data_IF_458544541886
#
_entry.id   IF_458544541886
#
_cell.length_a   1.000
_cell.length_b   1.000
_cell.length_c   1.000
_cell.angle_alpha   90.00
_cell.angle_beta   90.00
_cell.angle_gamma   90.00
#
_symmetry.space_group_name_H-M   'P 1'
#
loop_
_entity.id
_entity.type
_entity.pdbx_description
1 polymer ?
#
# COMPACT_ATOMS: atom_id res chain seq x y z
N UNK A 1 23.01 6.54 12.02
CA UNK A 1 22.44 7.52 12.56
C UNK A 1 21.34 7.89 11.82
N UNK A 2 20.61 8.34 11.96
CA UNK A 2 19.28 8.73 10.40
C UNK A 2 19.31 10.64 10.51
N UNK A 3 19.18 10.89 9.41
CA UNK A 3 19.08 12.87 9.47
C UNK A 3 18.94 12.93 8.04
N UNK A 4 18.58 14.44 7.97
CA UNK A 4 17.53 15.00 6.83
C UNK A 4 18.38 16.30 7.06
N UNK A 5 19.20 16.50 5.88
CA UNK A 5 20.02 17.94 6.00
C UNK A 5 21.10 17.83 4.80
N UNK A 6 21.86 18.93 4.70
CA UNK A 6 23.10 18.69 3.65
C UNK A 6 24.34 18.59 4.61
N UNK A 7 25.45 17.92 3.79
CA UNK A 7 26.88 17.26 3.75
C UNK A 7 26.73 16.17 5.27
N UNK A 8 25.34 15.39 4.99
CA UNK A 8 25.75 14.19 6.10
C UNK A 8 26.71 13.12 6.22
N UNK A 9 27.75 13.20 5.65
CA UNK A 9 28.62 12.25 5.71
C UNK A 9 28.86 11.19 4.47
N UNK A 10 29.39 10.16 5.18
CA UNK A 10 29.52 8.92 4.08
C UNK A 10 28.12 7.85 4.51
N UNK A 11 27.54 6.97 3.61
CA UNK A 11 26.59 6.39 3.78
C UNK A 11 26.79 4.96 2.82
N UNK A 12 26.61 3.81 3.23
CA UNK A 12 26.99 2.40 3.21
C UNK A 12 26.31 2.09 1.85
N UNK A 13 25.12 2.94 1.43
CA UNK A 13 24.26 3.22 -0.07
C UNK A 13 23.92 4.25 -0.59
N UNK A 14 24.21 4.89 -1.24
CA UNK A 14 23.61 5.92 -2.22
C UNK A 14 22.78 6.08 -3.33
N UNK A 15 21.81 6.58 -3.54
CA UNK A 15 20.82 6.63 -4.39
C UNK A 15 20.74 8.54 -4.82
N UNK A 16 21.11 8.34 -6.42
CA UNK A 16 21.83 9.49 -6.59
C UNK A 16 20.02 10.14 -7.22
N UNK A 17 19.14 11.48 -6.52
CA UNK A 17 18.34 11.58 -7.30
C UNK A 17 18.71 13.17 -7.49
N UNK A 18 19.12 13.38 -8.01
CA UNK A 18 19.82 15.35 -8.72
C UNK A 18 18.71 15.09 -9.34
N UNK A 19 18.28 16.35 -9.62
CA UNK A 19 17.23 17.01 -10.17
C UNK A 19 15.71 16.34 -10.00
N UNK A 20 15.23 15.58 -8.92
CA UNK A 20 14.30 14.89 -8.82
C UNK A 20 13.84 15.95 -7.25
N UNK A 21 12.37 15.52 -7.01
CA UNK A 21 11.66 15.68 -5.69
C UNK A 21 11.92 14.53 -4.98
N UNK A 22 12.32 14.73 -3.93
CA UNK A 22 12.03 13.52 -2.50
C UNK A 22 10.42 14.27 -2.05
N UNK A 23 9.53 13.15 -1.54
CA UNK A 23 8.26 13.19 -1.00
C UNK A 23 8.24 12.28 0.03
N UNK A 24 7.34 12.61 1.37
CA UNK A 24 7.23 11.04 1.89
C UNK A 24 6.24 10.47 1.44
N UNK A 25 6.33 9.09 1.48
CA UNK A 25 5.43 8.28 0.46
C UNK A 25 3.77 8.37 0.37
N UNK A 26 2.95 8.51 -0.32
CA UNK A 26 1.69 9.17 -0.63
C UNK A 26 0.82 7.70 0.37
N UNK A 27 -0.36 8.04 1.05
CA UNK A 27 -1.21 6.85 1.29
C UNK A 27 -2.78 7.64 0.33
N UNK A 28 -3.18 6.01 -0.33
CA UNK A 28 -4.27 6.48 -0.86
C UNK A 28 -5.71 6.43 -0.15
N UNK A 29 -6.50 7.02 0.36
CA UNK A 29 -7.41 6.59 1.12
C UNK A 29 -8.55 6.01 0.48
N UNK A 30 -8.60 5.64 -0.72
CA UNK A 30 -9.93 5.16 -1.80
C UNK A 30 -9.57 4.21 -2.64
N UNK A 31 -9.23 2.77 -2.28
CA UNK A 31 -8.50 2.38 -3.43
C UNK A 31 -9.59 0.80 -3.53
N UNK A 32 -9.62 -0.15 -4.74
CA UNK A 32 -10.18 -1.45 -4.61
C UNK A 32 -9.57 -2.45 -5.29
N UNK A 33 -8.87 -3.01 -4.16
CA UNK A 33 -7.59 -4.36 -4.60
C UNK A 33 -8.56 -5.36 -5.01
N UNK A 34 -10.35 -5.46 -5.25
CA UNK A 34 -11.12 -6.83 -5.45
C UNK A 34 -10.62 -8.23 -5.46
N UNK A 35 -9.60 -8.51 -4.43
CA UNK A 35 -10.02 -9.50 -3.57
C UNK A 35 -10.05 -9.30 -2.39
N UNK A 36 -10.84 -10.09 -1.63
CA UNK A 36 -11.55 -11.52 -2.44
C UNK A 36 -12.28 -11.45 -2.85
N UNK A 37 -12.65 -12.95 -4.19
CA UNK A 37 -14.36 -12.56 -5.00
C UNK A 37 -14.06 -12.32 -6.18
N UNK A 38 -13.20 -11.08 -6.87
CA UNK A 38 -13.22 -10.47 -7.61
C UNK A 38 -11.54 -10.62 -8.59
N UNK A 39 -10.74 -11.20 -8.26
CA UNK A 39 -9.29 -11.49 -8.51
C UNK A 39 -9.24 -11.47 -9.86
N UNK A 40 -10.10 -11.72 -10.69
CA UNK A 40 -10.18 -11.32 -12.37
C UNK A 40 -10.04 -9.48 -12.62
N UNK A 41 -10.09 -8.79 -11.50
CA UNK A 41 -10.19 -6.93 -12.20
C UNK A 41 -9.19 -6.92 -11.64
N UNK A 42 -8.56 -7.47 -10.19
CA UNK A 42 -7.50 -7.10 -9.32
C UNK A 42 -7.18 -7.92 -8.32
N UNK A 43 -5.83 -7.83 -7.74
CA UNK A 43 -5.51 -8.25 -6.35
C UNK A 43 -4.83 -8.00 -5.87
N UNK A 44 -4.57 -7.98 -4.87
CA UNK A 44 -3.79 -7.18 -3.28
C UNK A 44 -2.04 -7.52 -4.21
N UNK A 45 -1.91 -8.13 -4.79
CA UNK A 45 -0.23 -8.43 -5.52
C UNK A 45 -0.11 -7.29 -6.09
N UNK A 46 -1.02 -7.80 -7.57
CA UNK A 46 -1.04 -6.55 -8.63
C UNK A 46 -1.60 -5.24 -7.95
N UNK A 47 -2.39 -5.19 -7.33
CA UNK A 47 -3.03 -3.49 -6.80
C UNK A 47 -2.22 -2.70 -6.44
N UNK A 48 -1.29 -3.18 -4.90
CA UNK A 48 -0.30 -2.78 -4.49
C UNK A 48 1.25 -2.43 -5.02
N UNK A 49 1.45 -3.14 -6.55
CA UNK A 49 2.89 -3.46 -7.40
C UNK A 49 2.22 -1.72 -7.80
N UNK A 50 0.81 -1.49 -8.37
CA UNK A 50 0.78 -0.52 -9.19
C UNK A 50 0.40 0.89 -7.88
N UNK A 51 -0.15 0.55 -6.84
CA UNK A 51 0.01 1.45 -5.76
C UNK A 51 2.00 2.29 -5.56
N UNK A 52 2.58 1.27 -5.46
CA UNK A 52 3.95 1.48 -5.19
C UNK A 52 4.76 2.18 -6.43
N UNK A 53 4.46 1.89 -7.74
CA UNK A 53 4.88 2.60 -9.00
C UNK A 53 4.09 4.08 -8.89
N UNK A 54 2.58 4.33 -8.55
CA UNK A 54 1.85 5.08 -7.94
C UNK A 54 3.03 6.56 -7.35
N UNK A 55 3.67 6.13 -6.33
CA UNK A 55 4.41 6.77 -5.27
C UNK A 55 3.76 6.55 -3.80
N UNK A 56 2.70 5.56 -4.04
CA UNK A 56 1.94 5.54 -2.95
C UNK A 56 2.62 4.25 -1.63
N UNK A 57 2.89 4.27 -0.30
CA UNK A 57 3.33 3.62 0.47
C UNK A 57 2.48 2.69 1.38
N UNK A 58 1.36 3.44 1.50
CA UNK A 58 -0.21 3.05 2.19
C UNK A 58 -1.42 3.06 1.23
N UNK A 59 -2.43 1.91 1.07
CA UNK A 59 -3.68 2.45 0.63
C UNK A 59 -4.92 1.85 1.64
N UNK A 60 -5.61 2.42 1.67
CA UNK A 60 -7.11 1.98 2.36
C UNK A 60 -8.21 1.02 1.53
N UNK A 61 -8.21 0.22 1.44
CA UNK A 61 -8.97 -0.78 -0.06
C UNK A 61 -10.37 -0.84 1.06
N UNK A 62 -10.78 -0.39 -0.26
CA UNK A 62 -12.72 -0.42 -0.37
C UNK A 62 -13.59 -1.82 0.08
N UNK A 63 -14.08 -2.43 0.97
CA UNK A 63 -14.83 -2.72 1.66
C UNK A 63 -15.87 -4.05 0.99
N UNK A 64 -15.94 -3.43 -0.60
CA UNK A 64 -17.34 -3.93 -1.61
C UNK A 64 -16.34 -4.93 -2.42
N UNK A 65 -15.56 -6.28 -1.65
CA UNK A 65 -15.37 -7.10 -1.73
C UNK A 65 -16.28 -8.23 -2.15
N UNK A 66 -15.92 -9.74 -2.25
CA UNK A 66 -16.76 -10.84 -2.23
C UNK A 66 -16.21 -11.98 -1.90
N UNK A 67 -16.77 -12.22 -0.26
CA UNK A 67 -17.47 -11.73 0.65
C UNK A 67 -16.77 -10.34 1.08
N UNK A 68 -18.12 -8.94 1.31
CA UNK A 68 -17.70 -7.83 1.95
C UNK A 68 -17.23 -7.63 3.33
N UNK A 69 -16.08 -6.52 3.29
CA UNK A 69 -15.47 -6.58 5.27
C UNK A 69 -16.39 -6.02 5.79
N UNK A 70 -16.86 -6.76 6.05
CA UNK A 70 -18.23 -6.70 7.13
C UNK A 70 -17.92 -7.43 8.71
N UNK A 71 -16.81 -7.98 8.91
CA UNK A 71 -16.66 -8.87 9.93
C UNK A 71 -15.13 -8.85 10.18
N UNK A 72 -14.85 -9.19 11.13
CA UNK A 72 -12.95 -9.43 12.03
C UNK A 72 -12.15 -10.73 10.56
N UNK A 73 -12.73 -11.52 10.40
CA UNK A 73 -12.29 -12.81 9.61
C UNK A 73 -12.16 -11.74 8.04
N UNK A 74 -13.01 -11.67 7.36
CA UNK A 74 -12.61 -11.07 6.09
C UNK A 74 -11.37 -9.70 6.09
N UNK A 75 -11.64 -9.06 7.00
CA UNK A 75 -10.41 -8.40 7.10
C UNK A 75 -9.40 -9.36 7.29
N UNK A 76 -9.32 -9.81 8.41
CA UNK A 76 -7.69 -11.01 9.07
C UNK A 76 -7.56 -11.56 7.58
N UNK A 77 -7.86 -12.31 6.46
CA UNK A 77 -7.89 -12.41 5.24
C UNK A 77 -7.03 -11.52 4.51
N UNK A 78 -7.62 -10.10 4.44
CA UNK A 78 -7.30 -9.59 3.34
C UNK A 78 -5.78 -8.85 4.01
N UNK A 79 -5.35 -9.15 5.32
CA UNK A 79 -4.22 -8.72 6.33
C UNK A 79 -3.63 -9.94 6.00
N UNK A 80 -3.49 -11.22 6.04
CA UNK A 80 -2.71 -12.66 5.73
C UNK A 80 -2.29 -11.86 4.42
N UNK A 81 -3.09 -11.81 3.57
CA UNK A 81 -2.73 -11.64 1.87
C UNK A 81 -2.14 -10.41 1.92
N UNK A 82 -2.24 -9.60 2.34
CA UNK A 82 -1.37 -7.98 2.37
C UNK A 82 0.15 -8.61 2.86
N UNK A 83 0.62 -9.46 3.23
CA UNK A 83 1.82 -9.56 4.01
C UNK A 83 3.01 -9.85 2.98
N UNK A 84 2.21 -10.11 1.53
CA UNK A 84 3.20 -10.28 0.02
C UNK A 84 3.15 -8.83 -0.07
N UNK A 85 2.31 -7.95 0.16
CA UNK A 85 1.98 -6.66 -1.01
C UNK A 85 3.24 -5.90 -0.90
N UNK A 86 3.40 -4.94 -1.73
CA UNK A 86 4.44 -3.67 -1.92
C UNK A 86 4.48 -2.72 -1.22
N UNK A 87 2.82 -2.22 -0.72
CA UNK A 87 2.72 -1.55 0.21
C UNK A 87 1.83 -1.77 1.34
N UNK A 88 1.79 -1.02 2.40
CA UNK A 88 1.04 -1.07 3.28
C UNK A 88 -0.62 -1.57 2.76
N UNK A 89 -1.21 -2.45 3.61
CA UNK A 89 -2.83 -2.56 3.49
C UNK A 89 -3.88 -2.22 4.06
N UNK A 90 -4.68 -1.00 4.44
CA UNK A 90 -5.67 -0.97 5.49
C UNK A 90 -6.82 -1.19 5.23
N UNK A 91 -7.73 -2.42 5.57
CA UNK A 91 -8.80 -2.23 4.97
C UNK A 91 -9.71 -1.72 5.55
N UNK A 92 -10.76 -1.34 4.88
CA UNK A 92 -11.67 -0.24 5.75
C UNK A 92 -12.89 -1.30 5.63
N UNK A 93 -13.18 -1.30 6.81
CA UNK A 93 -14.93 -2.02 7.54
C UNK A 93 -15.92 -1.24 6.48
N UNK A 94 -17.36 -2.42 6.32
CA UNK A 94 -18.18 -2.28 6.15
C UNK A 94 -19.02 -1.04 6.87
N UNK A 95 -20.55 -0.16 6.10
CA UNK A 95 -20.71 0.79 7.23
C UNK A 95 -21.81 0.87 6.37
N UNK A 96 -22.98 0.61 7.06
CA UNK A 96 -24.17 1.02 6.78
C UNK A 96 -25.04 2.29 7.19
#
# INVERSE_FOLDING_TARGET
>A
MRAIGTELGEADSVIDAAGKTIFPGFIDLHCHLREPGQEYKEDILSGTRAAAKGGYTAVCCMPNTVPPMDNAAVCALVLEKARRACTKVYPVGAAT
#
